data_IF_735537284100
#
_entry.id   IF_735537284100
#
_cell.length_a   1.000
_cell.length_b   1.000
_cell.length_c   1.000
_cell.angle_alpha   90.00
_cell.angle_beta   90.00
_cell.angle_gamma   90.00
#
_symmetry.space_group_name_H-M   'P 1'
#
loop_
_entity.id
_entity.type
_entity.pdbx_description
1 polymer ?
#
# COMPACT_ATOMS: atom_id res chain seq x y z
N UNK A 1 4.56 -13.01 4.91
CA UNK A 1 5.35 -13.34 5.23
C UNK A 1 5.78 -12.40 6.72
N UNK A 2 6.43 -13.09 7.66
CA UNK A 2 6.33 -12.13 9.11
C UNK A 2 7.08 -11.01 8.64
N UNK A 3 6.89 -9.81 8.76
CA UNK A 3 7.40 -8.22 9.10
C UNK A 3 8.46 -7.98 9.77
N UNK A 4 8.70 -9.18 10.53
CA UNK A 4 10.06 -8.83 11.77
C UNK A 4 10.37 -10.22 11.48
N UNK A 5 12.18 -9.51 11.28
CA UNK A 5 13.21 -10.28 10.86
C UNK A 5 13.76 -10.75 12.55
N UNK A 6 13.37 -11.80 13.14
CA UNK A 6 13.95 -11.93 14.00
C UNK A 6 15.51 -12.62 13.98
N UNK A 7 16.94 -12.31 14.31
CA UNK A 7 17.94 -12.70 14.05
C UNK A 7 18.43 -13.32 14.56
N UNK A 8 18.64 -14.98 13.92
CA UNK A 8 19.13 -16.15 13.77
C UNK A 8 20.43 -16.79 14.29
N UNK A 9 21.37 -15.82 13.98
CA UNK A 9 22.91 -15.81 14.05
C UNK A 9 23.41 -14.54 15.59
N UNK A 10 24.19 -15.00 16.14
CA UNK A 10 25.36 -13.75 16.96
C UNK A 10 26.58 -13.48 15.93
N UNK A 11 26.83 -13.83 14.54
CA UNK A 11 27.52 -13.15 13.97
C UNK A 11 27.57 -11.81 13.91
N UNK A 12 28.39 -10.98 14.34
CA UNK A 12 28.96 -9.50 14.07
C UNK A 12 29.23 -8.78 15.48
N UNK A 13 30.16 -7.87 15.17
CA UNK A 13 30.65 -7.53 16.57
C UNK A 13 29.58 -6.12 16.76
N UNK A 14 28.58 -5.58 17.98
CA UNK A 14 28.02 -4.95 18.33
C UNK A 14 28.86 -3.56 18.43
N UNK A 15 28.41 -2.66 17.72
CA UNK A 15 29.05 -1.38 18.01
C UNK A 15 29.89 -0.41 18.93
N UNK A 16 28.78 -0.96 20.50
CA UNK A 16 29.57 -0.87 21.72
C UNK A 16 31.04 -1.28 22.03
N UNK A 17 31.00 -2.56 21.57
CA UNK A 17 32.25 -3.10 21.85
C UNK A 17 33.36 -2.98 21.06
N UNK A 18 33.20 -2.29 19.66
CA UNK A 18 33.98 -2.22 19.05
C UNK A 18 34.48 -0.18 19.56
N UNK A 19 33.34 0.25 19.87
CA UNK A 19 33.74 1.33 20.43
C UNK A 19 35.21 1.49 21.88
N UNK A 20 34.28 0.78 22.69
CA UNK A 20 35.22 0.25 23.76
C UNK A 20 36.82 -0.15 23.61
N UNK A 21 36.88 -0.86 22.34
CA UNK A 21 37.99 -1.55 21.80
C UNK A 21 39.21 -0.38 21.05
N UNK A 22 38.65 0.28 20.44
CA UNK A 22 38.88 1.70 19.48
C UNK A 22 39.96 2.44 21.13
N UNK A 23 38.94 2.67 21.84
CA UNK A 23 39.57 3.74 23.13
C UNK A 23 40.88 3.16 23.53
N UNK A 24 40.58 1.67 23.91
CA UNK A 24 41.70 1.44 24.53
C UNK A 24 43.06 1.29 23.60
N UNK A 25 42.50 1.35 22.11
CA UNK A 25 43.97 1.66 21.56
C UNK A 25 44.67 2.92 21.58
N UNK A 26 43.43 4.17 21.56
CA UNK A 26 44.02 5.00 21.39
C UNK A 26 44.16 6.18 22.52
N UNK A 27 43.48 5.38 23.32
CA UNK A 27 43.75 5.94 24.96
C UNK A 27 44.63 5.32 25.80
N UNK A 28 45.07 4.05 25.66
CA UNK A 28 46.12 3.52 26.40
C UNK A 28 47.49 2.61 26.01
N UNK A 29 47.54 3.29 24.34
CA UNK A 29 48.43 2.75 23.23
C UNK A 29 49.15 1.55 23.32
N UNK A 30 47.92 0.39 23.27
CA UNK A 30 47.94 -1.00 23.25
C UNK A 30 47.52 -1.16 22.03
N UNK A 31 48.78 -2.31 21.29
CA UNK A 31 48.50 -2.99 20.18
C UNK A 31 47.04 -3.06 19.46
N UNK A 32 46.99 -3.55 18.14
CA UNK A 32 45.67 -3.37 17.98
C UNK A 32 45.20 -5.22 17.91
N UNK A 33 46.11 -5.97 17.90
CA UNK A 33 46.43 -7.78 17.68
C UNK A 33 45.83 -7.94 19.67
N UNK A 34 46.40 -7.30 20.60
CA UNK A 34 46.30 -8.10 21.89
C UNK A 34 45.21 -7.44 22.23
N UNK A 35 44.54 -6.29 22.04
CA UNK A 35 43.16 -5.38 22.45
C UNK A 35 42.08 -6.47 21.40
N UNK A 36 41.94 -6.51 20.19
CA UNK A 36 41.06 -7.46 19.44
C UNK A 36 41.24 -9.18 19.89
N UNK A 37 42.44 -9.47 20.89
CA UNK A 37 42.05 -10.99 21.37
C UNK A 37 41.57 -10.89 23.31
N UNK A 38 41.62 -9.59 23.54
CA UNK A 38 40.80 -9.87 25.08
C UNK A 38 39.40 -8.98 24.57
N UNK A 39 38.84 -8.38 23.50
CA UNK A 39 37.65 -8.34 23.31
C UNK A 39 37.01 -9.63 22.59
N UNK A 40 37.76 -10.23 22.16
CA UNK A 40 36.99 -11.70 21.37
C UNK A 40 36.68 -11.64 19.91
N UNK A 41 37.54 -10.35 19.37
CA UNK A 41 37.49 -9.85 17.93
C UNK A 41 38.34 -9.99 17.07
N UNK A 42 37.89 -10.13 15.78
CA UNK A 42 38.94 -10.47 14.77
C UNK A 42 39.80 -9.06 14.58
N UNK A 43 41.17 -8.76 14.53
CA UNK A 43 42.06 -8.15 14.56
C UNK A 43 41.66 -7.25 13.41
N UNK A 44 41.51 -7.80 12.39
CA UNK A 44 40.91 -7.07 10.68
C UNK A 44 39.99 -6.24 10.72
N UNK A 45 38.30 -6.98 11.83
CA UNK A 45 37.69 -5.92 12.07
C UNK A 45 38.01 -4.90 13.06
N UNK A 46 38.53 -4.69 14.00
CA UNK A 46 38.76 -3.80 14.46
C UNK A 46 39.88 -2.81 14.33
N UNK A 47 40.72 -2.92 13.26
CA UNK A 47 41.47 -2.75 12.49
C UNK A 47 41.07 -2.00 11.11
N UNK A 48 40.25 -2.14 10.66
CA UNK A 48 38.95 -1.53 9.61
C UNK A 48 38.34 -0.15 10.32
N UNK A 49 37.87 -0.34 11.86
CA UNK A 49 36.80 0.45 12.49
C UNK A 49 37.72 1.18 12.98
N UNK A 50 39.29 1.06 13.57
CA UNK A 50 39.78 2.06 13.29
C UNK A 50 40.12 3.43 12.18
N UNK A 51 40.72 2.72 11.29
CA UNK A 51 41.26 3.35 10.32
C UNK A 51 40.00 4.16 9.62
N UNK A 52 38.50 3.73 9.29
CA UNK A 52 37.36 4.51 9.32
C UNK A 52 36.67 5.52 10.39
N UNK A 53 37.50 5.41 11.62
CA UNK A 53 37.27 6.13 12.72
C UNK A 53 38.57 7.56 12.59
N UNK A 54 39.45 7.30 11.96
CA UNK A 54 40.69 8.05 11.90
C UNK A 54 39.94 9.22 10.81
N UNK A 55 39.62 8.53 9.85
CA UNK A 55 39.14 9.12 8.29
C UNK A 55 38.03 10.26 8.73
N UNK A 56 37.04 10.07 9.81
CA UNK A 56 35.92 10.57 9.96
C UNK A 56 36.56 11.98 10.71
N UNK A 57 37.39 11.73 11.95
CA UNK A 57 38.75 12.53 12.43
C UNK A 57 39.02 13.28 11.77
N UNK A 58 39.92 12.94 10.62
CA UNK A 58 40.45 13.92 9.27
C UNK A 58 39.30 14.42 9.29
N UNK A 59 38.47 14.49 8.47
CA UNK A 59 37.44 14.64 8.03
C UNK A 59 36.42 16.26 8.73
N UNK A 60 37.06 16.44 10.05
CA UNK A 60 36.39 16.86 11.13
C UNK A 60 35.44 16.57 11.91
N UNK A 61 34.42 15.61 11.16
CA UNK A 61 33.18 14.67 12.22
C UNK A 61 33.92 14.14 13.36
N UNK A 62 33.12 14.15 14.83
CA UNK A 62 32.75 14.00 15.85
C UNK A 62 32.31 12.36 15.81
N UNK A 63 31.72 11.81 14.52
CA UNK A 63 30.65 10.42 14.73
C UNK A 63 31.61 9.34 14.67
N UNK A 64 30.81 8.44 14.67
CA UNK A 64 31.20 7.28 15.03
C UNK A 64 31.01 6.37 13.82
N UNK A 65 31.96 5.68 13.12
CA UNK A 65 32.02 4.94 11.92
C UNK A 65 30.55 3.94 11.96
N UNK A 66 30.06 3.47 11.00
CA UNK A 66 28.94 3.30 11.00
C UNK A 66 29.34 1.45 10.58
N UNK A 67 28.52 1.20 11.66
CA UNK A 67 29.21 -0.67 11.88
C UNK A 67 27.53 -1.49 11.44
N UNK A 68 27.83 -2.34 10.84
CA UNK A 68 26.56 -3.44 10.57
C UNK A 68 25.83 -3.52 9.58
N UNK A 69 24.50 -3.70 9.33
CA UNK A 69 23.68 -3.90 8.26
C UNK A 69 23.27 -2.44 7.99
N UNK A 70 23.60 -1.92 6.84
CA UNK A 70 22.88 -0.26 6.95
C UNK A 70 21.40 -0.21 6.63
N UNK A 71 20.74 0.81 7.29
CA UNK A 71 19.34 0.60 7.19
C UNK A 71 19.32 1.06 5.37
N UNK A 72 18.86 0.28 5.12
CA UNK A 72 18.96 0.60 3.71
C UNK A 72 17.08 1.30 3.05
N UNK A 73 17.71 2.48 2.18
CA UNK A 73 16.95 3.39 1.65
C UNK A 73 15.38 3.44 2.72
N UNK A 74 16.03 4.24 3.43
CA UNK A 74 14.59 5.30 4.02
C UNK A 74 14.39 6.60 3.19
N UNK A 75 12.91 6.37 2.68
CA UNK A 75 12.64 7.32 1.64
C UNK A 75 12.71 8.92 2.33
N UNK A 76 12.64 9.15 3.83
CA UNK A 76 12.03 10.12 4.46
C UNK A 76 13.35 10.19 5.83
N UNK A 77 13.77 11.43 6.35
CA UNK A 77 14.25 11.03 7.40
C UNK A 77 13.26 11.20 8.64
N UNK A 78 14.24 11.20 9.55
CA UNK A 78 13.07 11.33 10.86
C UNK A 78 12.65 12.35 10.84
N UNK A 79 13.44 13.51 11.31
CA UNK A 79 12.41 14.71 11.04
C UNK A 79 11.42 14.86 10.09
N UNK A 80 11.75 14.70 9.08
CA UNK A 80 10.90 14.43 7.82
C UNK A 80 9.43 13.69 8.45
N UNK A 81 9.43 12.33 9.00
CA UNK A 81 8.62 11.24 9.60
C UNK A 81 8.09 12.11 10.69
N UNK A 82 8.55 12.81 11.23
CA UNK A 82 7.67 13.35 12.68
C UNK A 82 6.79 14.93 12.49
N UNK A 83 7.54 15.50 11.11
CA UNK A 83 6.62 16.88 10.66
C UNK A 83 5.49 15.89 9.98
N UNK A 84 5.85 15.10 9.22
CA UNK A 84 4.17 14.25 8.61
C UNK A 84 3.57 13.51 9.39
N UNK A 85 4.17 13.13 10.44
CA UNK A 85 3.14 12.66 11.80
C UNK A 85 2.53 13.75 12.35
N UNK A 86 3.05 14.64 12.66
CA UNK A 86 1.87 16.03 13.43
C UNK A 86 1.06 16.31 12.28
N UNK A 87 1.15 16.71 11.33
CA UNK A 87 0.32 16.90 9.96
C UNK A 87 -0.55 15.86 10.16
N UNK A 88 -1.02 14.68 10.12
CA UNK A 88 -1.79 13.56 10.21
C UNK A 88 -2.19 13.87 11.72
N UNK A 89 -1.68 13.82 12.71
CA UNK A 89 -2.78 14.31 13.92
C UNK A 89 -3.57 14.85 13.86
N UNK A 90 -2.90 16.62 13.29
CA UNK A 90 -3.75 17.65 13.04
C UNK A 90 -4.79 17.37 12.04
N UNK A 91 -4.66 16.90 10.97
CA UNK A 91 -5.63 16.88 10.41
C UNK A 91 -6.83 15.89 10.46
N UNK A 92 -6.58 14.85 11.36
CA UNK A 92 -7.54 13.98 12.59
C UNK A 92 -7.95 14.92 13.25
N UNK A 93 -7.21 15.57 13.48
CA UNK A 93 -8.48 16.64 15.07
C UNK A 93 -9.21 17.66 14.04
N UNK A 94 -9.09 18.18 12.74
CA UNK A 94 -10.30 18.91 11.80
C UNK A 94 -11.08 18.30 11.50
N UNK A 95 -11.28 17.05 12.19
CA UNK A 95 -12.40 15.80 10.89
C UNK A 95 -11.57 15.25 9.91
N UNK A 96 -10.66 15.54 9.37
CA UNK A 96 -9.71 14.93 7.81
C UNK A 96 -8.90 13.53 8.17
N UNK A 97 -9.78 12.68 9.24
CA UNK A 97 -8.85 11.78 8.92
C UNK A 97 -8.21 10.45 7.78
N UNK A 98 -7.02 10.77 7.35
CA UNK A 98 -6.77 9.98 6.17
C UNK A 98 -6.47 8.47 6.52
N UNK A 99 -6.85 7.93 5.39
CA UNK A 99 -7.03 6.17 5.57
C UNK A 99 -5.15 5.78 5.16
N UNK A 100 -4.87 4.71 5.60
CA UNK A 100 -3.76 4.15 5.08
C UNK A 100 -3.33 4.35 3.73
N UNK A 101 -4.28 4.59 2.41
CA UNK A 101 -3.92 4.48 0.80
C UNK A 101 -4.15 5.51 0.44
N UNK A 102 -4.74 7.01 1.17
CA UNK A 102 -4.40 8.62 1.09
C UNK A 102 -2.94 8.79 1.91
N UNK A 103 -2.74 8.35 3.06
CA UNK A 103 -1.29 8.72 3.41
C UNK A 103 -0.12 8.24 2.33
N UNK A 104 -0.36 7.14 2.46
CA UNK A 104 0.66 6.72 1.08
C UNK A 104 0.72 7.27 -0.36
N UNK A 105 -0.37 7.83 -0.57
CA UNK A 105 -0.35 8.75 -1.98
C UNK A 105 0.24 10.21 -1.21
N UNK A 106 -0.07 10.41 0.26
CA UNK A 106 0.25 11.67 0.38
C UNK A 106 1.69 11.52 0.55
N UNK A 107 2.59 10.99 1.09
CA UNK A 107 3.81 10.65 0.85
C UNK A 107 4.49 10.73 0.08
N UNK A 108 4.12 9.91 -1.09
CA UNK A 108 4.51 9.78 -2.80
C UNK A 108 4.37 11.42 -3.07
N UNK A 109 3.28 12.32 -2.97
CA UNK A 109 3.11 13.56 -3.45
C UNK A 109 4.45 14.54 -2.54
N UNK A 110 4.42 13.88 -1.41
CA UNK A 110 5.89 14.83 -0.70
C UNK A 110 7.35 14.42 -1.61
N UNK A 111 7.31 12.98 -1.68
CA UNK A 111 8.63 12.87 -2.03
C UNK A 111 9.06 13.56 -3.67
N UNK A 112 7.98 13.80 -4.47
CA UNK A 112 7.99 14.36 -5.86
C UNK A 112 8.17 15.44 -5.41
N UNK A 113 7.34 16.11 -4.49
CA UNK A 113 7.53 17.83 -4.73
C UNK A 113 8.85 18.27 -3.54
N UNK A 114 9.02 17.63 -2.86
CA UNK A 114 10.28 17.63 -2.52
C UNK A 114 11.61 17.73 -3.39
N UNK A 115 11.64 16.37 -4.04
CA UNK A 115 12.73 15.72 -5.08
C UNK A 115 13.31 15.00 -4.28
N UNK A 116 12.56 14.14 -3.48
CA UNK A 116 12.98 13.33 -2.62
C UNK A 116 13.34 11.63 -3.33
N UNK A 117 14.43 11.46 -3.12
CA UNK A 117 14.88 10.10 -4.05
C UNK A 117 13.81 8.70 -2.97
N UNK A 118 12.88 8.50 -3.88
CA UNK A 118 12.49 7.38 -4.14
C UNK A 118 12.06 6.15 -5.04
N UNK A 119 11.81 5.13 -4.20
CA UNK A 119 11.71 4.13 -5.65
C UNK A 119 10.83 4.14 -6.83
N UNK A 120 11.10 3.55 -7.41
CA UNK A 120 10.59 3.77 -8.99
C UNK A 120 9.14 3.27 -9.40
N UNK A 121 8.60 1.87 -8.12
CA UNK A 121 7.41 1.34 -7.72
C UNK A 121 6.69 2.17 -7.29
N UNK A 122 7.15 3.33 -6.83
CA UNK A 122 6.36 4.19 -6.49
C UNK A 122 5.56 5.47 -7.60
N UNK A 123 6.39 5.64 -8.35
CA UNK A 123 6.09 6.55 -9.65
C UNK A 123 5.28 5.98 -10.21
N UNK A 124 5.36 4.13 -10.80
CA UNK A 124 4.07 3.13 -11.59
C UNK A 124 2.92 3.19 -11.29
N UNK A 125 3.01 3.56 -9.36
CA UNK A 125 1.80 3.23 -9.07
C UNK A 125 1.39 4.12 -8.24
N UNK A 126 2.02 5.97 -8.55
CA UNK A 126 1.39 7.06 -7.74
C UNK A 126 1.51 7.01 -6.24
N UNK A 127 2.00 6.16 -5.40
CA UNK A 127 1.68 5.99 -4.32
C UNK A 127 2.68 5.17 -3.42
N UNK A 128 3.44 5.55 -2.17
CA UNK A 128 4.12 4.77 -1.60
C UNK A 128 3.97 3.22 -1.19
N UNK A 129 5.15 2.45 -1.19
CA UNK A 129 4.55 1.07 -1.18
C UNK A 129 4.15 0.80 0.28
N UNK A 130 3.57 -0.68 0.46
CA UNK A 130 2.70 -0.88 1.61
C UNK A 130 3.61 -1.43 2.88
N UNK A 131 5.18 -1.66 2.36
CA UNK A 131 6.37 -2.01 3.44
C UNK A 131 6.42 -0.81 4.04
N UNK A 132 6.79 0.34 2.86
CA UNK A 132 7.45 1.38 3.65
C UNK A 132 6.39 1.99 4.68
N UNK A 133 4.79 2.06 4.65
CA UNK A 133 3.69 2.52 5.48
C UNK A 133 3.93 1.37 7.18
N UNK A 134 4.04 0.17 6.83
CA UNK A 134 4.30 -0.89 8.27
C UNK A 134 5.62 -0.17 8.80
N UNK A 135 6.21 0.23 7.97
CA UNK A 135 7.82 0.39 8.53
C UNK A 135 7.52 1.98 9.25
N UNK A 136 6.65 2.99 8.92
CA UNK A 136 6.66 4.48 8.96
C UNK A 136 5.71 4.18 10.71
N UNK A 137 4.59 3.53 10.39
CA UNK A 137 3.88 3.12 11.73
C UNK A 137 4.44 2.56 12.73
N UNK A 138 5.33 1.82 12.54
CA UNK A 138 6.68 1.31 13.67
C UNK A 138 7.33 2.21 13.99
N UNK A 139 7.68 3.13 13.17
CA UNK A 139 8.94 4.15 13.87
C UNK A 139 8.11 4.92 14.50
N UNK A 140 6.82 5.36 14.44
CA UNK A 140 5.72 6.09 14.68
C UNK A 140 5.19 5.62 15.80
N UNK A 141 5.46 5.15 16.84
CA UNK A 141 4.20 4.23 17.40
C UNK A 141 2.92 5.50 18.42
N UNK A 142 2.99 6.85 18.43
CA UNK A 142 2.18 7.55 19.12
C UNK A 142 1.05 7.95 17.70
N UNK A 143 1.27 7.23 16.24
CA UNK A 143 0.68 7.68 15.38
C UNK A 143 -0.33 6.21 15.60
N UNK A 144 -2.04 6.20 15.22
CA UNK A 144 -3.21 5.19 15.07
C UNK A 144 -3.52 5.62 14.10
N UNK A 145 -3.18 5.33 12.48
CA UNK A 145 -4.36 5.71 11.58
C UNK A 145 -5.95 4.62 11.40
N UNK A 146 -6.87 4.93 12.04
CA UNK A 146 -8.36 4.09 11.66
C UNK A 146 -8.89 4.18 10.19
N UNK A 147 -9.23 3.43 9.99
CA UNK A 147 -10.34 3.46 8.88
C UNK A 147 -11.72 4.30 9.80
N UNK A 148 -12.12 5.20 9.02
CA UNK A 148 -13.27 5.86 10.04
C UNK A 148 -14.27 5.41 9.52
N UNK A 149 -15.31 4.67 10.83
CA UNK A 149 -16.55 4.39 10.15
C UNK A 149 -17.25 5.19 9.46
N UNK A 150 -17.81 5.19 9.08
CA UNK A 150 -18.65 6.31 7.60
C UNK A 150 -19.96 6.68 8.29
N UNK A 151 -19.79 7.61 9.43
CA UNK A 151 -20.57 8.80 10.02
C UNK A 151 -20.65 9.95 8.90
N UNK A 152 -22.18 9.45 8.35
CA UNK A 152 -22.10 10.81 6.94
C UNK A 152 -21.99 12.24 7.50
N UNK A 153 -21.34 13.06 7.30
CA UNK A 153 -21.02 14.11 7.38
C UNK A 153 -22.34 15.13 8.41
N UNK A 154 -23.52 14.52 7.74
CA UNK A 154 -24.48 14.76 8.60
C UNK A 154 -24.39 14.26 10.05
N UNK A 155 -24.08 13.49 10.35
CA UNK A 155 -24.24 12.16 11.42
C UNK A 155 -22.80 13.62 12.34
N UNK A 156 -21.85 14.21 11.74
CA UNK A 156 -20.91 14.89 12.33
C UNK A 156 -20.75 16.12 12.73
N UNK A 157 -22.32 16.29 12.12
CA UNK A 157 -22.12 18.39 12.25
C UNK A 157 -23.91 18.00 12.92
N UNK A 158 -24.83 16.96 13.10
CA UNK A 158 -25.73 17.16 14.09
C UNK A 158 -25.57 16.87 15.69
N UNK A 159 -23.90 16.55 15.67
CA UNK A 159 -23.51 15.88 17.07
C UNK A 159 -23.09 17.68 17.60
N UNK A 160 -23.90 18.48 17.67
CA UNK A 160 -23.37 19.63 18.30
C UNK A 160 -24.25 20.09 19.94
N UNK A 161 -23.84 20.53 20.98
CA UNK A 161 -23.86 20.85 22.13
C UNK A 161 -25.89 20.85 22.45
N UNK A 162 -26.78 21.38 21.37
CA UNK A 162 -27.96 21.90 21.71
C UNK A 162 -28.84 20.07 21.44
N UNK A 163 -27.82 19.61 20.27
CA UNK A 163 -28.98 18.50 20.05
C UNK A 163 -28.65 16.92 20.77
N UNK A 164 -27.51 17.27 21.41
CA UNK A 164 -27.21 16.44 22.23
C UNK A 164 -27.92 16.36 23.62
N UNK A 165 -28.18 17.80 23.86
CA UNK A 165 -28.81 17.94 25.14
C UNK A 165 -30.33 17.50 25.12
N UNK A 166 -30.69 17.72 23.97
CA UNK A 166 -32.14 17.77 23.48
C UNK A 166 -32.63 16.30 23.45
N UNK A 167 -31.74 15.22 22.68
CA UNK A 167 -31.59 14.09 22.38
C UNK A 167 -31.52 13.55 24.49
N UNK A 168 -30.45 13.60 25.19
CA UNK A 168 -30.42 13.20 26.27
C UNK A 168 -31.64 13.53 27.12
N UNK A 169 -32.57 14.94 27.39
CA UNK A 169 -33.46 15.11 28.17
C UNK A 169 -34.92 14.69 27.36
N UNK A 170 -34.72 14.37 26.31
CA UNK A 170 -36.47 13.17 25.90
C UNK A 170 -35.77 11.86 26.21
N UNK A 171 -34.20 11.30 26.23
CA UNK A 171 -34.08 9.82 26.50
C UNK A 171 -34.50 9.68 28.43
N UNK A 172 -34.46 10.71 29.16
CA UNK A 172 -34.32 10.96 30.36
C UNK A 172 -35.75 10.80 30.94
N UNK A 173 -36.74 11.84 30.35
CA UNK A 173 -38.04 11.75 30.41
C UNK A 173 -38.63 10.22 30.20
N UNK A 174 -38.71 9.98 29.25
CA UNK A 174 -39.23 8.46 28.73
C UNK A 174 -37.88 7.23 29.55
N UNK A 175 -37.19 7.21 30.17
CA UNK A 175 -36.66 6.34 30.99
C UNK A 175 -37.58 6.78 32.55
N UNK A 176 -37.54 8.24 33.17
CA UNK A 176 -38.43 8.32 34.00
C UNK A 176 -40.04 7.78 34.11
N UNK A 177 -40.76 7.65 32.75
CA UNK A 177 -41.40 7.39 32.62
C UNK A 177 -41.78 5.81 32.41
N UNK A 178 -41.10 5.09 32.15
CA UNK A 178 -41.23 3.40 31.98
C UNK A 178 -40.52 2.78 32.53
N UNK A 179 -39.48 3.49 33.66
CA UNK A 179 -38.85 3.09 34.34
C UNK A 179 -38.17 1.84 34.06
N UNK A 180 -37.58 1.65 32.50
CA UNK A 180 -37.09 0.19 32.25
C UNK A 180 -35.51 0.52 32.42
N UNK A 181 -34.96 -0.89 32.46
CA UNK A 181 -33.70 -0.51 32.56
C UNK A 181 -32.31 -0.99 31.47
N UNK A 182 -31.77 -0.38 31.81
CA UNK A 182 -30.20 -0.62 30.35
C UNK A 182 -30.53 -2.07 29.53
N UNK A 183 -30.74 -3.00 30.33
CA UNK A 183 -30.60 -4.38 29.50
C UNK A 183 -32.27 -4.76 28.95
N UNK A 184 -33.01 -3.53 28.80
CA UNK A 184 -34.33 -3.44 28.04
C UNK A 184 -34.19 -2.29 26.72
N UNK A 185 -32.80 -1.62 26.97
CA UNK A 185 -32.68 -1.27 25.56
C UNK A 185 -32.29 -1.50 24.65
N UNK A 186 -32.94 -1.51 23.42
CA UNK A 186 -31.93 -2.53 22.35
C UNK A 186 -32.06 -1.55 21.24
N UNK A 187 -30.88 -1.27 20.00
CA UNK A 187 -30.33 -0.55 19.14
C UNK A 187 -30.76 -1.26 18.05
N UNK A 188 -32.06 -0.59 17.88
CA UNK A 188 -32.51 -0.87 16.09
C UNK A 188 -31.72 -0.07 15.03
N UNK A 189 -31.05 -0.85 14.13
CA UNK A 189 -30.64 -0.08 13.18
C UNK A 189 -31.15 -0.96 11.96
N UNK A 190 -31.76 0.20 10.87
CA UNK A 190 -32.33 -0.81 9.64
C UNK A 190 -30.90 -1.04 9.23
N UNK A 191 -30.53 -2.35 9.03
CA UNK A 191 -29.09 -2.81 7.75
C UNK A 191 -30.86 -2.75 6.28
N UNK A 192 -30.23 -1.93 5.63
CA UNK A 192 -30.64 -1.84 4.25
C UNK A 192 -28.99 -3.59 3.74
N UNK A 193 -30.19 -4.63 3.95
CA UNK A 193 -29.87 -5.73 3.35
C UNK A 193 -30.53 -5.38 1.30
N UNK A 194 -29.06 -5.36 0.74
CA UNK A 194 -29.02 -5.04 -0.44
C UNK A 194 -30.40 -5.06 -1.20
N UNK A 195 -31.55 -4.53 -1.89
CA UNK A 195 -32.16 -4.68 -2.52
C UNK A 195 -31.83 -4.12 -3.71
N UNK A 196 -31.22 -2.80 -3.50
CA UNK A 196 -30.83 -2.07 -4.25
C UNK A 196 -30.22 -1.45 -4.87
N UNK A 197 -29.22 -2.19 -5.72
CA UNK A 197 -27.83 -1.75 -5.55
C UNK A 197 -27.72 -1.67 -7.09
N UNK A 198 -26.87 -1.12 -7.48
CA UNK A 198 -26.33 -1.39 -9.25
C UNK A 198 -25.87 -2.48 -9.45
N UNK A 199 -25.53 -3.17 -8.59
CA UNK A 199 -25.38 -4.94 -9.30
C UNK A 199 -26.30 -5.52 -8.93
N UNK A 200 -27.79 -5.23 -8.58
CA UNK A 200 -28.94 -5.92 -9.64
C UNK A 200 -29.08 -5.26 -10.36
N UNK A 201 -28.35 -4.11 -10.61
CA UNK A 201 -29.15 -3.99 -12.11
C UNK A 201 -28.29 -4.76 -13.35
N UNK A 202 -26.73 -4.72 -12.58
CA UNK A 202 -25.59 -5.37 -13.70
C UNK A 202 -26.46 -6.70 -13.56
N UNK A 203 -26.63 -7.40 -12.23
CA UNK A 203 -27.21 -8.94 -12.83
C UNK A 203 -28.62 -9.14 -13.27
N UNK A 204 -29.42 -8.47 -13.33
CA UNK A 204 -30.20 -8.52 -14.17
C UNK A 204 -29.95 -7.68 -15.97
N UNK A 205 -29.18 -6.93 -16.28
CA UNK A 205 -28.61 -6.85 -17.21
C UNK A 205 -27.90 -8.21 -18.00
N UNK A 206 -27.25 -8.74 -17.02
CA UNK A 206 -26.19 -9.75 -17.42
C UNK A 206 -27.22 -10.78 -18.02
N UNK A 207 -28.17 -11.14 -17.17
CA UNK A 207 -29.14 -12.42 -17.16
C UNK A 207 -29.66 -12.27 -18.56
N UNK A 208 -30.48 -10.91 -18.92
CA UNK A 208 -31.02 -10.64 -20.45
C UNK A 208 -30.00 -10.93 -21.13
N UNK A 209 -28.33 -10.47 -21.01
CA UNK A 209 -27.38 -10.68 -22.17
C UNK A 209 -27.45 -12.37 -22.53
N UNK A 210 -27.49 -13.30 -21.09
CA UNK A 210 -27.42 -14.78 -21.18
C UNK A 210 -28.38 -15.31 -21.64
N UNK A 211 -30.04 -14.91 -21.93
CA UNK A 211 -31.44 -14.95 -22.24
C UNK A 211 -30.94 -15.00 -23.69
N UNK A 212 -30.77 -13.53 -24.37
CA UNK A 212 -30.55 -13.38 -26.11
C UNK A 212 -29.48 -13.96 -26.81
N UNK A 213 -28.25 -14.33 -25.98
CA UNK A 213 -26.97 -15.83 -26.27
C UNK A 213 -27.81 -17.08 -26.93
N UNK A 214 -28.86 -17.05 -25.66
CA UNK A 214 -29.69 -18.50 -25.94
C UNK A 214 -30.64 -18.27 -27.25
N UNK A 215 -31.23 -17.49 -27.20
CA UNK A 215 -32.05 -17.18 -28.67
C UNK A 215 -31.34 -16.84 -30.09
N UNK A 216 -29.83 -16.35 -30.17
CA UNK A 216 -29.03 -16.54 -30.99
C UNK A 216 -28.80 -17.68 -31.47
N UNK A 217 -28.37 -18.44 -30.40
CA UNK A 217 -28.23 -20.10 -30.41
C UNK A 217 -28.89 -20.34 -30.97
N UNK A 218 -30.09 -20.52 -31.02
CA UNK A 218 -31.23 -21.26 -31.30
C UNK A 218 -31.73 -21.37 -32.55
N UNK A 219 -31.13 -19.48 -32.71
CA UNK A 219 -31.89 -19.30 -33.91
C UNK A 219 -30.83 -19.67 -34.82
N UNK A 220 -29.50 -19.79 -34.96
CA UNK A 220 -28.45 -20.27 -35.65
C UNK A 220 -28.31 -21.91 -35.96
N UNK A 221 -28.61 -22.50 -34.89
CA UNK A 221 -28.87 -23.89 -34.83
C UNK A 221 -30.10 -24.16 -35.88
N UNK A 222 -30.87 -23.34 -35.98
CA UNK A 222 -32.35 -23.84 -36.79
C UNK A 222 -31.47 -23.81 -38.30
N UNK A 223 -30.33 -23.15 -38.61
CA UNK A 223 -30.30 -22.22 -39.95
C UNK A 223 -28.89 -23.05 -40.66
N UNK A 224 -28.60 -24.17 -39.89
CA UNK A 224 -27.79 -25.47 -39.83
C UNK A 224 -27.93 -26.67 -40.59
N UNK A 225 -29.11 -27.08 -41.41
CA UNK A 225 -29.63 -27.74 -41.89
C UNK A 225 -30.55 -28.13 -43.30
N UNK A 226 -30.05 -26.98 -44.66
CA UNK A 226 -30.01 -27.30 -45.74
C UNK A 226 -28.71 -26.53 -46.20
N UNK A 227 -27.90 -27.65 -46.80
CA UNK A 227 -26.68 -27.23 -48.04
C UNK A 227 -25.47 -28.14 -48.11
N UNK A 228 -26.34 -29.36 -48.40
CA UNK A 228 -24.86 -30.09 -49.04
C UNK A 228 -25.81 -31.04 -50.40
N UNK A 229 -25.27 -30.15 -51.05
CA UNK A 229 -25.46 -30.64 -52.84
C UNK A 229 -23.74 -30.81 -53.25
N UNK A 230 -23.44 -32.10 -53.70
CA UNK A 230 -22.40 -32.33 -53.84
C UNK A 230 -21.65 -31.31 -55.64
N UNK A 231 -20.85 -30.95 -55.93
CA UNK A 231 -20.17 -30.84 -57.15
C UNK A 231 -18.64 -31.22 -56.99
N UNK A 232 -18.34 -32.27 -58.06
CA UNK A 232 -17.25 -32.97 -58.61
C UNK A 232 -16.34 -31.91 -59.69
N UNK A 233 -15.20 -31.87 -59.42
CA UNK A 233 -14.68 -31.14 -60.11
C UNK A 233 -14.49 -31.72 -61.58
N UNK A 234 -14.08 -31.46 -62.52
CA UNK A 234 -13.85 -32.11 -63.37
C UNK A 234 -12.04 -31.20 -63.79
N UNK A 235 -10.87 -32.42 -64.25
CA UNK A 235 -9.63 -31.88 -64.27
C UNK A 235 -9.08 -31.24 -65.57
N UNK A 236 -8.18 -30.21 -65.86
CA UNK A 236 -7.66 -29.45 -66.31
C UNK A 236 -7.04 -30.27 -68.08
N UNK A 237 -7.57 -30.33 -68.87
CA UNK A 237 -6.78 -30.05 -70.46
C UNK A 237 -7.61 -29.24 -71.13
N UNK A 238 -6.60 -28.81 -72.14
CA UNK A 238 -7.36 -27.56 -73.31
C UNK A 238 -7.29 -26.12 -73.09
N UNK A 239 -6.03 -25.54 -72.71
CA UNK A 239 -5.83 -24.31 -73.78
C UNK A 239 -6.27 -24.19 -74.95
N UNK A 240 -6.55 -23.13 -75.50
CA UNK A 240 -7.12 -22.30 -76.69
C UNK A 240 -8.43 -22.18 -76.55
N UNK A 241 -9.14 -20.99 -77.08
CA UNK A 241 -9.07 -20.26 -78.14
C UNK A 241 -9.96 -18.94 -77.81
N UNK A 242 -9.76 -17.57 -78.13
CA UNK A 242 -10.73 -16.47 -78.16
C UNK A 242 -10.72 -15.61 -77.04
N UNK A 243 -9.71 -14.61 -76.45
CA UNK A 243 -9.47 -13.66 -77.27
C UNK A 243 -10.48 -12.87 -77.90
N UNK A 244 -11.07 -11.85 -77.81
CA UNK A 244 -11.59 -10.84 -77.94
C UNK A 244 -12.23 -10.49 -79.15
N UNK A 245 -13.47 -10.27 -79.09
CA UNK A 245 -14.13 -9.68 -79.71
C UNK A 245 -15.00 -8.43 -79.21
N UNK A 246 -14.76 -6.80 -79.75
CA UNK A 246 -15.07 -5.80 -79.72
C UNK A 246 -15.39 -5.25 -78.40
N UNK A 247 -14.35 -4.66 -78.01
CA UNK A 247 -14.52 -2.83 -77.95
C UNK A 247 -14.72 -2.27 -78.67
N UNK A 248 -15.57 -0.79 -79.32
CA UNK A 248 -16.00 0.34 -80.30
C UNK A 248 -17.26 -0.19 -81.01
N UNK A 249 -18.32 0.87 -80.88
CA UNK A 249 -18.55 2.27 -81.18
C UNK A 249 -19.96 2.66 -80.77
N UNK A 250 -19.79 3.78 -80.43
CA UNK A 250 -19.93 4.89 -80.43
C UNK A 250 -20.64 6.33 -79.79
#
# INVERSE_FOLDING_TARGET
>A
MPRQWIRNTDRGVPADVLKKASDEITKKSKSVRRVAKAHGICHVTLSRYCKSLQKLREQGSGDLPSVGYWSSNKVFSEVQEEVLADYLTQAADLYYGLTPREVRKFAYLLAVTYNIKHPLTWDEKQMAGPDWFTLFMKRIPSLSIRSPEAASLTRATSFNRQNVERFFNSLGQVIERYNFDGSDIWNKRKSEILTDTPVKQALMEEEQRRGSKNVRKSFFAKNKGKQKRKERKPSKKMLKANAEDSETSR
#
